data_IF_939058610602
#
_entry.id   IF_939058610602
#
_cell.length_a   1.000
_cell.length_b   1.000
_cell.length_c   1.000
_cell.angle_alpha   90.00
_cell.angle_beta   90.00
_cell.angle_gamma   90.00
#
_symmetry.space_group_name_H-M   'P 1'
#
loop_
_entity.id
_entity.type
_entity.pdbx_description
1 polymer ?
#
# COMPACT_ATOMS: atom_id res chain seq x y z
N UNK A 1 2.08 -18.83 -6.26
CA UNK A 1 1.30 -18.15 -7.06
C UNK A 1 1.22 -16.60 -6.10
N UNK A 2 1.32 -16.04 -5.36
CA UNK A 2 1.59 -15.00 -4.65
C UNK A 2 2.85 -14.21 -4.22
N UNK A 3 4.39 -15.03 -5.17
CA UNK A 3 5.33 -14.46 -5.46
C UNK A 3 5.70 -14.11 -6.54
N UNK A 4 4.29 -14.45 -7.73
CA UNK A 4 5.06 -14.11 -9.39
C UNK A 4 3.78 -13.23 -9.52
N UNK A 5 2.54 -13.34 -9.38
CA UNK A 5 1.46 -12.35 -9.93
C UNK A 5 1.21 -11.59 -8.44
N UNK A 6 1.21 -10.08 -8.11
CA UNK A 6 0.39 -9.72 -7.18
C UNK A 6 -0.96 -9.51 -7.41
N UNK A 7 -1.65 -10.15 -6.12
CA UNK A 7 -2.61 -10.70 -5.24
C UNK A 7 -3.43 -9.83 -4.42
N UNK A 8 -4.74 -9.66 -4.10
CA UNK A 8 -5.11 -8.72 -3.34
C UNK A 8 -4.18 -8.79 -1.80
N UNK A 9 -3.92 -9.79 -1.16
CA UNK A 9 -2.92 -9.32 0.01
C UNK A 9 -1.94 -8.80 -0.48
N UNK A 10 -1.25 -8.74 -1.70
CA UNK A 10 0.12 -8.26 -1.52
C UNK A 10 -0.14 -6.87 -2.29
N UNK A 11 -0.93 -6.29 -2.50
CA UNK A 11 -2.03 -4.96 -2.81
C UNK A 11 -2.85 -3.96 -1.57
N UNK A 12 -2.60 -4.85 -0.35
CA UNK A 12 -3.62 -4.45 0.85
C UNK A 12 -1.92 -4.45 1.80
N UNK A 13 -1.11 -5.00 1.43
CA UNK A 13 0.23 -4.42 2.28
C UNK A 13 0.88 -3.50 1.58
N UNK A 14 0.83 -3.25 0.66
CA UNK A 14 1.21 -2.13 -0.25
C UNK A 14 0.74 -0.99 0.15
N UNK A 15 -0.57 -0.93 0.26
CA UNK A 15 -1.10 0.50 1.46
C UNK A 15 -1.68 0.09 2.27
N UNK A 16 -0.51 -0.44 3.41
CA UNK A 16 -0.66 -0.70 4.80
C UNK A 16 -0.06 0.71 5.22
N UNK A 17 -0.87 1.35 6.31
CA UNK A 17 -0.33 2.50 7.04
C UNK A 17 0.18 1.86 8.52
N UNK A 18 1.33 0.88 8.31
CA UNK A 18 1.98 0.39 9.45
C UNK A 18 3.41 0.53 9.10
N UNK A 19 4.39 0.98 10.33
CA UNK A 19 5.52 1.10 9.99
C UNK A 19 6.05 -0.24 9.72
N UNK A 20 6.51 -0.87 9.94
CA UNK A 20 6.99 -2.65 9.89
C UNK A 20 6.75 -2.68 8.25
N UNK A 21 5.47 -2.28 7.27
CA UNK A 21 5.30 -2.64 6.05
C UNK A 21 5.72 -0.91 4.62
N UNK A 22 6.04 0.09 5.98
CA UNK A 22 6.65 1.11 5.06
C UNK A 22 7.88 0.53 3.78
N UNK A 23 7.80 1.21 2.80
CA UNK A 23 8.98 1.46 1.71
C UNK A 23 9.17 0.20 1.48
N UNK A 24 7.90 -1.49 1.24
CA UNK A 24 7.92 -2.75 0.60
C UNK A 24 6.65 -2.77 -0.82
N UNK A 25 6.72 -3.25 -0.81
CA UNK A 25 6.03 -3.84 -1.98
C UNK A 25 5.39 -3.03 -3.29
N UNK A 26 6.55 -2.73 -3.77
CA UNK A 26 6.70 -1.83 -5.30
C UNK A 26 6.16 -1.72 -6.48
N UNK A 27 6.67 -3.11 -6.47
CA UNK A 27 6.24 -3.94 -7.95
C UNK A 27 4.40 -4.08 -7.90
N UNK A 28 4.17 -3.30 -9.43
CA UNK A 28 2.86 -3.50 -9.53
C UNK A 28 2.43 -4.56 -10.01
N UNK A 29 2.93 -5.17 -10.67
CA UNK A 29 2.27 -6.86 -11.19
C UNK A 29 3.13 -7.68 -10.52
N UNK A 30 4.37 -7.55 -10.02
CA UNK A 30 5.46 -9.15 -10.18
C UNK A 30 5.80 -8.75 -9.17
N UNK A 31 5.46 -9.51 -7.97
CA UNK A 31 5.99 -9.49 -6.53
C UNK A 31 7.73 -10.05 -6.41
N UNK A 32 8.08 -10.80 -7.34
CA UNK A 32 9.22 -10.94 -7.67
C UNK A 32 10.64 -10.09 -7.76
N UNK A 33 10.30 -9.18 -8.15
CA UNK A 33 10.79 -7.65 -8.42
C UNK A 33 11.46 -7.28 -7.05
N UNK A 34 10.49 -6.85 -6.31
CA UNK A 34 10.12 -7.12 -4.64
C UNK A 34 10.97 -7.91 -3.83
N UNK A 35 10.65 -9.46 -4.00
CA UNK A 35 11.66 -10.01 -3.48
C UNK A 35 13.32 -10.38 -4.04
N UNK A 36 13.74 -9.87 -5.19
CA UNK A 36 14.98 -9.86 -5.52
C UNK A 36 15.21 -8.47 -5.22
N UNK A 37 14.94 -7.34 -5.08
CA UNK A 37 15.51 -6.55 -4.35
C UNK A 37 15.43 -6.14 -2.94
N UNK A 38 14.91 -6.90 -2.25
CA UNK A 38 14.43 -7.19 -0.55
C UNK A 38 13.52 -6.41 0.17
N UNK A 39 12.38 -5.54 -0.83
CA UNK A 39 11.32 -4.79 -0.71
C UNK A 39 10.21 -5.33 -0.18
N UNK A 40 10.22 -6.69 -0.41
CA UNK A 40 8.83 -7.73 -0.13
C UNK A 40 9.02 -7.83 1.20
N UNK A 41 7.30 -7.85 1.29
CA UNK A 41 6.70 -7.73 2.47
C UNK A 41 5.03 -8.50 2.73
N UNK A 42 5.35 -9.60 2.53
CA UNK A 42 3.81 -10.65 2.85
C UNK A 42 3.54 -11.45 3.36
N UNK A 43 3.47 -11.21 5.02
CA UNK A 43 3.19 -12.38 6.33
C UNK A 43 2.08 -12.87 5.51
N UNK A 44 1.89 -14.66 5.97
CA UNK A 44 0.79 -15.63 5.35
C UNK A 44 -0.20 -15.52 5.91
N UNK A 45 -0.40 -15.25 7.52
CA UNK A 45 -1.71 -15.14 8.50
C UNK A 45 -1.76 -13.57 8.76
N UNK A 46 -1.76 -12.63 8.03
CA UNK A 46 -1.89 -11.72 8.74
C UNK A 46 -2.14 -10.90 7.56
N UNK A 47 -3.16 -9.80 7.90
CA UNK A 47 -3.64 -8.59 7.22
C UNK A 47 -3.31 -6.97 7.63
N UNK A 48 -3.15 -6.09 7.18
CA UNK A 48 -3.13 -4.74 7.71
C UNK A 48 -3.89 -4.37 8.52
N UNK A 49 -3.95 -3.63 9.79
CA UNK A 49 -4.57 -3.12 10.70
C UNK A 49 -5.14 -2.27 9.91
N UNK A 50 -4.62 -1.32 9.32
CA UNK A 50 -4.60 0.25 8.99
C UNK A 50 -4.23 0.58 7.32
N UNK A 51 -4.66 1.33 6.80
CA UNK A 51 -4.18 1.87 5.24
C UNK A 51 -4.18 3.13 5.56
N UNK A 52 -3.78 3.93 4.29
CA UNK A 52 -3.50 4.87 3.79
C UNK A 52 -2.23 5.73 4.49
N UNK A 53 -2.24 7.09 4.20
CA UNK A 53 -1.11 8.17 4.65
C UNK A 53 -1.06 8.54 6.00
N UNK A 54 0.08 8.87 6.25
CA UNK A 54 0.00 9.95 7.63
C UNK A 54 -0.53 10.79 7.77
N UNK A 55 -0.33 11.48 6.67
CA UNK A 55 -0.93 12.83 6.27
C UNK A 55 -2.20 13.10 6.66
N UNK A 56 -3.46 14.38 6.82
CA UNK A 56 -3.95 14.45 7.07
C UNK A 56 -4.96 14.56 6.00
N UNK A 57 -6.20 13.93 5.65
CA UNK A 57 -6.64 14.16 4.53
C UNK A 57 -8.53 14.58 4.98
N UNK A 58 -9.02 15.77 4.41
CA UNK A 58 -10.29 16.38 4.55
C UNK A 58 -11.37 15.27 4.55
N UNK A 59 -12.15 14.48 5.64
CA UNK A 59 -13.06 14.21 6.13
C UNK A 59 -14.50 14.62 4.69
N UNK A 60 -14.96 13.00 4.13
CA UNK A 60 -15.69 13.10 3.49
C UNK A 60 -15.42 13.03 1.91
N UNK A 61 -16.19 12.43 1.13
CA UNK A 61 -16.01 12.21 -0.54
C UNK A 61 -15.88 13.44 -1.50
N UNK A 62 -17.02 14.46 -1.01
CA UNK A 62 -16.98 15.57 -1.58
C UNK A 62 -15.72 16.44 -1.25
N UNK A 63 -15.49 16.37 0.26
CA UNK A 63 -14.04 17.16 0.48
C UNK A 63 -12.88 16.61 -0.05
N UNK A 64 -12.71 15.35 -0.07
CA UNK A 64 -11.83 14.97 -0.72
C UNK A 64 -11.10 14.87 -1.98
N UNK A 65 -12.40 14.94 -3.11
CA UNK A 65 -12.53 14.76 -4.48
C UNK A 65 -11.92 16.65 -5.07
N UNK A 66 -12.11 17.50 -4.33
CA UNK A 66 -12.22 19.16 -4.05
C UNK A 66 -10.61 19.64 -4.03
N UNK A 67 -10.40 18.22 -2.95
CA UNK A 67 -9.27 19.04 -2.24
C UNK A 67 -7.55 19.07 -3.13
N UNK A 68 -7.17 18.38 -4.45
CA UNK A 68 -6.06 18.51 -5.01
C UNK A 68 -6.28 19.58 -6.23
N UNK A 69 -7.70 20.36 -6.47
CA UNK A 69 -8.21 21.25 -6.80
C UNK A 69 -7.88 22.89 -6.28
N UNK A 70 -7.52 22.50 -4.68
CA UNK A 70 -7.57 23.89 -4.47
C UNK A 70 -5.98 24.19 -4.02
N UNK A 71 -5.76 25.10 -4.53
CA UNK A 71 -4.61 26.04 -5.11
C UNK A 71 -3.44 26.07 -3.78
N UNK A 72 -1.91 25.53 -3.91
CA UNK A 72 -1.09 25.18 -2.48
C UNK A 72 -1.10 26.33 -1.97
#
# INVERSE_FOLDING_TARGET
MRWLIATPQFHHWHHARQPQAYNSNYAAEFPIVDALFGTLYLPASRWPAEYGVDDGQPEGYVRQLRWPLRAA
#
